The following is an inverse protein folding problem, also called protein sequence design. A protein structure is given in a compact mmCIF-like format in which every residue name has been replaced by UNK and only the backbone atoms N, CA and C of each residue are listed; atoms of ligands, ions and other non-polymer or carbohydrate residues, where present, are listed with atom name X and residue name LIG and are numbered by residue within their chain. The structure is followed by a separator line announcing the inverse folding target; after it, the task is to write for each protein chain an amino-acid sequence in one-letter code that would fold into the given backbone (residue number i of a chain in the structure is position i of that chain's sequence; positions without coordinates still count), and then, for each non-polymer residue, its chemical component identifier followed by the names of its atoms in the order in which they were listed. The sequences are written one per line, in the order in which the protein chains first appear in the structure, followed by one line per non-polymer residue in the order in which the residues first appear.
data_IF_289865981754
#
_entry.id   IF_289865981754
#
_cell.length_a   1.000
_cell.length_b   1.000
_cell.length_c   1.000
_cell.angle_alpha   90.00
_cell.angle_beta   90.00
_cell.angle_gamma   90.00
#
_symmetry.space_group_name_H-M   'P 1'
#
loop_
_entity.id
_entity.type
_entity.pdbx_description
1 polymer ?
2 water ?
#
# COMPACT_ATOMS: atom_id res chain seq x y z
N UNK A 8 15.27 -6.20 0.46
CA UNK A 8 15.03 -7.45 -0.32
C UNK A 8 15.56 -7.35 -1.73
N UNK A 9 15.84 -8.50 -2.34
CA UNK A 9 16.32 -8.51 -3.72
C UNK A 9 15.07 -8.39 -4.58
N UNK A 10 15.21 -7.83 -5.79
CA UNK A 10 14.06 -7.70 -6.68
C UNK A 10 13.73 -9.08 -7.24
N UNK A 11 12.50 -9.25 -7.71
CA UNK A 11 12.12 -10.51 -8.33
C UNK A 11 13.04 -10.59 -9.53
N UNK A 12 13.77 -11.68 -9.68
CA UNK A 12 14.69 -11.80 -10.78
C UNK A 12 14.12 -12.47 -12.01
N UNK A 13 13.33 -13.51 -11.81
CA UNK A 13 12.82 -14.23 -12.94
C UNK A 13 11.53 -14.92 -12.59
N UNK A 14 11.07 -15.73 -13.53
CA UNK A 14 9.82 -16.41 -13.39
C UNK A 14 9.97 -17.91 -13.26
N UNK A 15 9.15 -18.52 -12.42
CA UNK A 15 9.23 -19.96 -12.37
C UNK A 15 7.96 -20.48 -13.01
N UNK A 16 8.11 -21.08 -14.19
CA UNK A 16 6.99 -21.62 -14.93
C UNK A 16 6.62 -22.91 -14.24
N UNK A 17 5.61 -22.87 -13.37
CA UNK A 17 5.22 -24.05 -12.62
C UNK A 17 4.87 -25.24 -13.49
N UNK A 18 3.99 -25.02 -14.47
CA UNK A 18 3.56 -26.07 -15.36
C UNK A 18 4.71 -26.77 -16.06
N UNK A 19 5.77 -26.04 -16.36
CA UNK A 19 6.92 -26.65 -17.03
C UNK A 19 8.09 -26.81 -16.11
N UNK A 20 7.86 -26.52 -14.82
CA UNK A 20 8.87 -26.63 -13.78
C UNK A 20 10.25 -26.14 -14.18
N UNK A 21 10.32 -24.90 -14.64
CA UNK A 21 11.60 -24.36 -15.03
C UNK A 21 11.63 -22.86 -14.87
N UNK A 22 12.81 -22.35 -14.55
CA UNK A 22 12.99 -20.92 -14.40
C UNK A 22 13.14 -20.36 -15.80
N UNK A 23 12.44 -19.26 -16.05
CA UNK A 23 12.52 -18.60 -17.33
C UNK A 23 12.63 -17.13 -17.02
N UNK A 24 13.08 -16.34 -17.99
CA UNK A 24 13.21 -14.92 -17.74
C UNK A 24 11.82 -14.33 -17.74
N UNK A 25 11.70 -13.12 -17.25
CA UNK A 25 10.42 -12.44 -17.25
C UNK A 25 9.97 -12.33 -18.71
N UNK A 26 10.92 -12.01 -19.59
CA UNK A 26 10.60 -11.89 -21.00
C UNK A 26 10.03 -13.20 -21.54
N UNK A 27 10.63 -14.33 -21.18
CA UNK A 27 10.12 -15.61 -21.65
C UNK A 27 8.73 -15.83 -21.05
N UNK A 28 8.54 -15.38 -19.82
CA UNK A 28 7.26 -15.58 -19.19
C UNK A 28 6.21 -14.85 -19.99
N UNK A 29 6.55 -13.66 -20.47
CA UNK A 29 5.61 -12.90 -21.27
C UNK A 29 5.39 -13.62 -22.59
N UNK A 30 6.48 -14.06 -23.21
CA UNK A 30 6.38 -14.75 -24.49
C UNK A 30 5.51 -15.99 -24.39
N UNK A 31 5.65 -16.72 -23.29
CA UNK A 31 4.87 -17.93 -23.06
C UNK A 31 3.43 -17.62 -22.68
N UNK A 32 3.13 -16.35 -22.49
CA UNK A 32 1.79 -15.95 -22.14
C UNK A 32 1.39 -16.22 -20.70
N UNK A 33 2.34 -16.53 -19.82
CA UNK A 33 2.00 -16.81 -18.42
C UNK A 33 2.23 -15.63 -17.50
N UNK A 34 2.87 -14.60 -18.05
CA UNK A 34 3.06 -13.37 -17.30
C UNK A 34 2.54 -12.37 -18.31
N UNK A 35 1.56 -11.58 -17.93
CA UNK A 35 1.03 -10.64 -18.88
C UNK A 35 2.07 -9.58 -19.15
N UNK A 36 1.94 -8.90 -20.29
CA UNK A 36 2.90 -7.88 -20.71
C UNK A 36 3.10 -6.73 -19.74
N UNK A 37 2.02 -6.28 -19.11
CA UNK A 37 2.11 -5.18 -18.18
C UNK A 37 2.86 -5.63 -16.93
N UNK A 38 2.42 -6.73 -16.34
CA UNK A 38 3.07 -7.25 -15.16
C UNK A 38 4.54 -7.52 -15.45
N UNK A 39 4.81 -8.17 -16.58
CA UNK A 39 6.19 -8.47 -16.94
C UNK A 39 7.03 -7.21 -17.04
N UNK A 40 6.49 -6.19 -17.72
CA UNK A 40 7.24 -4.96 -17.84
C UNK A 40 7.51 -4.38 -16.45
N UNK A 41 6.50 -4.43 -15.58
CA UNK A 41 6.69 -3.89 -14.25
C UNK A 41 7.73 -4.66 -13.46
N UNK A 42 7.79 -5.98 -13.63
CA UNK A 42 8.81 -6.75 -12.92
C UNK A 42 10.15 -6.32 -13.43
N UNK A 43 10.24 -6.13 -14.75
CA UNK A 43 11.49 -5.69 -15.36
C UNK A 43 11.83 -4.28 -14.90
N UNK A 44 10.82 -3.43 -14.75
CA UNK A 44 11.07 -2.06 -14.29
C UNK A 44 11.64 -2.10 -12.89
N UNK A 45 11.11 -3.01 -12.07
CA UNK A 45 11.59 -3.15 -10.71
C UNK A 45 13.08 -3.50 -10.72
N UNK A 46 13.54 -4.19 -11.77
CA UNK A 46 14.96 -4.53 -11.84
C UNK A 46 15.76 -3.35 -12.32
N UNK A 47 15.32 -2.75 -13.41
CA UNK A 47 16.02 -1.61 -13.97
C UNK A 47 16.17 -0.50 -12.96
N UNK A 48 15.10 -0.16 -12.27
CA UNK A 48 15.19 0.96 -11.33
C UNK A 48 15.90 0.65 -10.01
N UNK A 49 16.39 -0.57 -9.86
CA UNK A 49 17.10 -0.96 -8.63
C UNK A 49 18.53 -1.43 -8.89
N UNK A 50 19.05 -1.16 -10.09
CA UNK A 50 20.41 -1.57 -10.36
C UNK A 50 20.64 -2.14 -11.73
N UNK A 51 19.56 -2.63 -12.35
CA UNK A 51 19.69 -3.18 -13.68
C UNK A 51 18.89 -4.44 -13.89
N UNK A 52 18.70 -4.79 -15.16
CA UNK A 52 17.97 -5.98 -15.54
C UNK A 52 18.77 -7.15 -15.00
N UNK A 53 18.07 -8.08 -14.37
CA UNK A 53 18.76 -9.22 -13.79
C UNK A 53 18.79 -10.37 -14.75
N UNK A 54 19.99 -10.89 -15.00
CA UNK A 54 20.08 -12.01 -15.90
C UNK A 54 19.41 -13.12 -15.13
N UNK A 55 18.44 -13.80 -15.74
CA UNK A 55 17.74 -14.87 -15.06
C UNK A 55 18.57 -16.03 -14.47
N UNK A 56 19.74 -16.30 -15.04
CA UNK A 56 20.55 -17.41 -14.54
C UNK A 56 21.84 -17.00 -13.85
N UNK A 57 22.50 -15.97 -14.36
CA UNK A 57 23.73 -15.52 -13.74
C UNK A 57 23.46 -14.55 -12.59
N UNK A 58 22.33 -13.84 -12.66
CA UNK A 58 22.03 -12.89 -11.62
C UNK A 58 22.69 -11.55 -11.89
N UNK A 59 23.52 -11.50 -12.91
CA UNK A 59 24.22 -10.27 -13.27
C UNK A 59 23.24 -9.12 -13.54
N UNK A 60 23.52 -7.96 -12.95
CA UNK A 60 22.70 -6.76 -13.16
C UNK A 60 23.16 -6.18 -14.48
N UNK A 61 22.21 -5.91 -15.38
CA UNK A 61 22.56 -5.43 -16.70
C UNK A 61 21.92 -4.12 -17.11
N UNK A 62 22.63 -3.41 -17.98
CA UNK A 62 22.11 -2.18 -18.53
C UNK A 62 21.11 -2.72 -19.54
N UNK A 63 20.17 -1.87 -19.96
CA UNK A 63 19.19 -2.30 -20.93
C UNK A 63 19.87 -2.81 -22.20
N UNK A 64 20.84 -2.06 -22.72
CA UNK A 64 21.51 -2.47 -23.95
C UNK A 64 22.17 -3.84 -23.82
N UNK A 65 22.76 -4.11 -22.66
CA UNK A 65 23.38 -5.41 -22.46
C UNK A 65 22.31 -6.48 -22.26
N UNK A 66 21.19 -6.08 -21.68
CA UNK A 66 20.08 -7.02 -21.46
C UNK A 66 19.57 -7.47 -22.82
N UNK A 67 19.42 -6.51 -23.74
CA UNK A 67 18.96 -6.81 -25.08
C UNK A 67 19.99 -7.73 -25.73
N UNK A 68 21.27 -7.38 -25.59
CA UNK A 68 22.36 -8.15 -26.16
C UNK A 68 22.37 -9.58 -25.64
N UNK A 69 22.15 -9.74 -24.34
CA UNK A 69 22.14 -11.06 -23.73
C UNK A 69 20.81 -11.79 -23.93
N UNK A 70 19.89 -11.14 -24.65
CA UNK A 70 18.59 -11.74 -24.92
C UNK A 70 17.66 -11.79 -23.71
N UNK A 71 18.01 -11.08 -22.64
CA UNK A 71 17.17 -11.07 -21.44
C UNK A 71 15.88 -10.30 -21.68
N UNK A 72 15.94 -9.27 -22.52
CA UNK A 72 14.77 -8.49 -22.88
C UNK A 72 14.91 -8.15 -24.35
N UNK A 73 13.79 -7.91 -25.03
CA UNK A 73 13.86 -7.55 -26.44
C UNK A 73 13.97 -6.04 -26.56
N UNK A 74 14.29 -5.56 -27.76
CA UNK A 74 14.46 -4.14 -27.98
C UNK A 74 13.25 -3.28 -27.63
N UNK A 75 12.05 -3.72 -27.98
CA UNK A 75 10.87 -2.93 -27.66
C UNK A 75 10.75 -2.77 -26.15
N UNK A 76 10.91 -3.86 -25.41
CA UNK A 76 10.84 -3.79 -23.96
C UNK A 76 11.93 -2.86 -23.44
N UNK A 77 13.12 -2.96 -24.03
CA UNK A 77 14.23 -2.13 -23.61
C UNK A 77 13.77 -0.69 -23.72
N UNK A 78 13.10 -0.38 -24.82
CA UNK A 78 12.61 0.96 -25.03
C UNK A 78 11.64 1.38 -23.93
N UNK A 79 10.66 0.54 -23.65
CA UNK A 79 9.67 0.86 -22.62
C UNK A 79 10.27 0.93 -21.22
N UNK A 80 11.43 0.33 -21.04
CA UNK A 80 12.07 0.34 -19.72
C UNK A 80 13.00 1.52 -19.48
N UNK A 81 13.24 2.31 -20.52
CA UNK A 81 14.13 3.44 -20.36
C UNK A 81 13.86 4.27 -19.11
N UNK A 82 12.60 4.61 -18.84
CA UNK A 82 12.37 5.40 -17.62
C UNK A 82 12.75 4.66 -16.35
N UNK A 83 12.54 3.34 -16.35
CA UNK A 83 12.88 2.53 -15.19
C UNK A 83 14.40 2.52 -14.96
N UNK A 84 15.17 2.38 -16.03
CA UNK A 84 16.62 2.37 -15.87
C UNK A 84 17.10 3.73 -15.38
N UNK A 85 16.49 4.79 -15.90
CA UNK A 85 16.83 6.14 -15.50
C UNK A 85 16.48 6.35 -14.02
N UNK A 86 15.46 5.66 -13.53
CA UNK A 86 15.09 5.81 -12.12
C UNK A 86 16.28 5.36 -11.31
N UNK A 87 17.21 4.65 -11.95
CA UNK A 87 18.41 4.20 -11.25
C UNK A 87 19.64 5.03 -11.60
N UNK A 88 19.90 5.20 -12.89
CA UNK A 88 21.08 5.97 -13.32
C UNK A 88 20.83 7.47 -13.39
N UNK A 89 19.56 7.86 -13.31
CA UNK A 89 19.21 9.26 -13.37
C UNK A 89 18.58 9.69 -14.68
N UNK A 90 17.66 10.65 -14.62
CA UNK A 90 16.99 11.15 -15.82
C UNK A 90 17.74 12.32 -16.45
N UNK A 98 22.21 14.23 -11.84
CA UNK A 98 21.08 13.54 -12.44
C UNK A 98 19.84 13.58 -11.56
N UNK A 99 18.67 13.44 -12.18
CA UNK A 99 17.41 13.47 -11.44
C UNK A 99 16.81 12.10 -11.16
N UNK A 100 16.02 12.04 -10.09
CA UNK A 100 15.38 10.80 -9.66
C UNK A 100 13.95 10.71 -10.18
N UNK A 101 13.39 9.51 -10.11
CA UNK A 101 12.02 9.28 -10.54
C UNK A 101 11.06 10.27 -9.89
N UNK A 102 11.22 10.50 -8.60
CA UNK A 102 10.34 11.42 -7.90
C UNK A 102 10.39 12.81 -8.53
N UNK A 103 11.59 13.21 -8.94
CA UNK A 103 11.79 14.50 -9.56
C UNK A 103 11.22 14.51 -10.99
N UNK A 104 11.38 13.38 -11.68
CA UNK A 104 10.87 13.26 -13.04
C UNK A 104 9.35 13.44 -13.02
N UNK A 105 8.69 12.85 -12.02
CA UNK A 105 7.25 12.94 -11.88
C UNK A 105 6.84 14.37 -11.64
N UNK A 106 7.63 15.07 -10.83
CA UNK A 106 7.38 16.46 -10.49
C UNK A 106 7.52 17.31 -11.74
N UNK A 107 8.59 17.08 -12.48
CA UNK A 107 8.87 17.83 -13.70
C UNK A 107 8.06 17.36 -14.92
N UNK A 108 7.03 16.58 -14.66
CA UNK A 108 6.13 16.09 -15.70
C UNK A 108 6.78 15.23 -16.77
N UNK A 109 7.85 14.52 -16.42
CA UNK A 109 8.54 13.64 -17.36
C UNK A 109 8.07 12.20 -17.19
N UNK A 110 7.57 11.90 -15.99
CA UNK A 110 7.13 10.56 -15.68
C UNK A 110 5.76 10.58 -15.00
N UNK A 111 4.84 9.70 -15.42
CA UNK A 111 3.52 9.69 -14.79
C UNK A 111 3.66 9.29 -13.32
N UNK A 112 2.77 9.81 -12.48
CA UNK A 112 2.80 9.51 -11.06
C UNK A 112 2.82 8.00 -10.86
N UNK A 113 1.90 7.31 -11.52
CA UNK A 113 1.78 5.86 -11.41
C UNK A 113 3.15 5.20 -11.54
N UNK A 114 3.91 5.58 -12.56
CA UNK A 114 5.23 5.01 -12.81
C UNK A 114 6.22 5.38 -11.72
N UNK A 115 6.30 6.68 -11.44
CA UNK A 115 7.23 7.14 -10.42
C UNK A 115 6.93 6.45 -9.11
N UNK A 116 5.65 6.32 -8.78
CA UNK A 116 5.27 5.68 -7.53
C UNK A 116 5.74 4.22 -7.48
N UNK A 117 5.50 3.45 -8.54
CA UNK A 117 5.96 2.07 -8.45
C UNK A 117 7.49 1.98 -8.41
N UNK A 118 8.18 2.83 -9.17
CA UNK A 118 9.65 2.80 -9.14
C UNK A 118 10.15 3.02 -7.73
N UNK A 119 9.55 3.98 -7.03
CA UNK A 119 9.96 4.29 -5.67
C UNK A 119 9.62 3.12 -4.76
N UNK A 120 8.51 2.47 -5.04
CA UNK A 120 8.14 1.33 -4.21
C UNK A 120 9.12 0.21 -4.47
N UNK A 121 9.47 0.02 -5.75
CA UNK A 121 10.42 -1.03 -6.13
C UNK A 121 11.72 -0.79 -5.40
N UNK A 122 12.18 0.46 -5.41
CA UNK A 122 13.43 0.79 -4.73
C UNK A 122 13.28 0.68 -3.22
N UNK A 123 12.18 1.19 -2.68
CA UNK A 123 11.99 1.13 -1.25
C UNK A 123 12.03 -0.30 -0.74
N UNK A 124 11.33 -1.19 -1.44
CA UNK A 124 11.28 -2.60 -1.06
C UNK A 124 12.61 -3.32 -1.24
N UNK A 125 13.52 -2.74 -1.99
CA UNK A 125 14.80 -3.39 -2.23
C UNK A 125 15.99 -2.69 -1.57
N UNK A 126 15.74 -1.88 -0.56
CA UNK A 126 16.86 -1.23 0.11
C UNK A 126 16.69 0.25 0.36
N UNK A 127 15.68 0.86 -0.27
CA UNK A 127 15.46 2.27 -0.06
C UNK A 127 15.51 3.03 -1.36
N UNK A 128 14.97 4.24 -1.36
CA UNK A 128 14.96 5.02 -2.58
C UNK A 128 16.36 5.22 -3.09
N UNK A 129 16.48 5.21 -4.41
CA UNK A 129 17.77 5.40 -5.04
C UNK A 129 17.95 6.89 -5.28
N UNK A 130 19.19 7.33 -5.12
CA UNK A 130 19.57 8.70 -5.37
C UNK A 130 20.51 8.50 -6.53
N UNK A 131 20.05 8.80 -7.75
CA UNK A 131 20.85 8.64 -8.97
C UNK A 131 22.23 9.28 -8.88
N UNK A 132 22.28 10.49 -8.33
CA UNK A 132 23.54 11.21 -8.19
C UNK A 132 24.68 10.39 -7.60
N UNK A 133 24.36 9.46 -6.70
CA UNK A 133 25.39 8.63 -6.10
C UNK A 133 25.19 7.13 -6.28
N UNK A 134 24.17 6.74 -7.05
CA UNK A 134 23.90 5.32 -7.26
C UNK A 134 23.41 4.69 -5.95
N UNK A 135 23.79 5.29 -4.83
CA UNK A 135 23.40 4.75 -3.55
C UNK A 135 21.94 4.85 -3.17
N UNK A 136 21.59 4.13 -2.11
CA UNK A 136 20.23 4.16 -1.58
C UNK A 136 20.29 5.19 -0.47
N UNK A 137 19.14 5.71 -0.09
CA UNK A 137 19.10 6.68 0.98
C UNK A 137 17.94 6.29 1.87
N UNK A 138 17.97 6.79 3.10
CA UNK A 138 16.90 6.51 4.06
C UNK A 138 15.68 7.28 3.63
N UNK A 139 14.53 6.93 4.20
CA UNK A 139 13.32 7.64 3.83
C UNK A 139 13.42 9.05 4.40
N UNK A 140 14.09 9.19 5.54
CA UNK A 140 14.26 10.50 6.13
C UNK A 140 15.01 11.39 5.14
N UNK A 141 16.05 10.83 4.53
CA UNK A 141 16.83 11.58 3.56
C UNK A 141 16.06 11.87 2.27
N UNK A 142 15.17 10.95 1.87
CA UNK A 142 14.38 11.15 0.66
C UNK A 142 13.41 12.30 0.89
N UNK A 143 12.92 12.39 2.12
CA UNK A 143 12.01 13.46 2.49
C UNK A 143 12.81 14.76 2.44
N UNK A 144 13.98 14.75 3.05
CA UNK A 144 14.82 15.93 3.05
C UNK A 144 15.14 16.39 1.64
N UNK A 145 15.39 15.44 0.74
CA UNK A 145 15.73 15.76 -0.65
C UNK A 145 14.52 16.17 -1.46
N UNK A 146 13.34 16.08 -0.88
CA UNK A 146 12.14 16.47 -1.61
C UNK A 146 11.57 15.35 -2.48
N UNK A 147 12.24 14.20 -2.50
CA UNK A 147 11.77 13.07 -3.30
C UNK A 147 10.34 12.68 -2.91
N UNK A 148 10.09 12.73 -1.61
CA UNK A 148 8.78 12.37 -1.08
C UNK A 148 8.50 13.25 0.12
N UNK A 149 7.25 13.32 0.55
CA UNK A 149 6.95 14.08 1.74
C UNK A 149 6.65 13.05 2.81
N UNK A 150 6.35 13.50 4.02
CA UNK A 150 6.07 12.59 5.10
C UNK A 150 4.93 11.66 4.76
N UNK A 151 3.94 12.18 4.03
CA UNK A 151 2.79 11.38 3.64
C UNK A 151 3.24 10.24 2.74
N UNK A 152 4.02 10.58 1.73
CA UNK A 152 4.51 9.55 0.81
C UNK A 152 5.36 8.57 1.61
N UNK A 153 6.11 9.08 2.59
CA UNK A 153 6.95 8.20 3.41
C UNK A 153 6.09 7.18 4.17
N UNK A 154 5.00 7.64 4.77
CA UNK A 154 4.11 6.76 5.51
C UNK A 154 3.56 5.71 4.53
N UNK A 155 3.20 6.15 3.33
CA UNK A 155 2.69 5.25 2.29
C UNK A 155 3.73 4.18 1.97
N UNK A 156 4.94 4.62 1.66
CA UNK A 156 6.04 3.71 1.32
C UNK A 156 6.36 2.74 2.43
N UNK A 157 6.39 3.24 3.66
CA UNK A 157 6.71 2.38 4.80
C UNK A 157 5.63 1.33 5.03
N UNK A 158 4.40 1.70 4.70
CA UNK A 158 3.25 0.81 4.85
C UNK A 158 3.15 -0.06 3.60
N UNK A 159 4.08 -0.98 3.45
CA UNK A 159 4.11 -1.85 2.28
C UNK A 159 2.83 -2.63 2.05
N UNK A 160 1.97 -2.72 3.07
CA UNK A 160 0.73 -3.47 2.94
C UNK A 160 -0.29 -2.76 2.07
N UNK A 161 -0.09 -1.48 1.82
CA UNK A 161 -1.06 -0.74 1.03
C UNK A 161 -0.61 -0.38 -0.37
N UNK A 162 0.55 -0.91 -0.79
CA UNK A 162 1.02 -0.62 -2.15
C UNK A 162 -0.02 -1.01 -3.19
N UNK A 163 -0.09 -0.23 -4.26
CA UNK A 163 -1.00 -0.50 -5.35
C UNK A 163 -0.80 -1.93 -5.87
N UNK A 164 -1.88 -2.62 -6.17
CA UNK A 164 -1.81 -3.99 -6.68
C UNK A 164 -1.59 -3.82 -8.19
N UNK A 165 -0.38 -3.42 -8.54
CA UNK A 165 -0.02 -3.15 -9.91
C UNK A 165 0.39 -4.34 -10.77
N UNK A 166 0.42 -5.51 -10.16
CA UNK A 166 0.82 -6.71 -10.87
C UNK A 166 -0.30 -7.73 -10.92
N UNK A 167 -0.32 -8.51 -11.98
CA UNK A 167 -1.27 -9.60 -12.01
C UNK A 167 -0.39 -10.76 -11.60
N UNK A 168 -0.62 -11.29 -10.41
CA UNK A 168 0.15 -12.43 -9.94
C UNK A 168 0.08 -13.44 -11.07
N UNK A 169 1.24 -13.79 -11.66
CA UNK A 169 1.25 -14.74 -12.78
C UNK A 169 0.68 -16.11 -12.50
N UNK A 170 0.60 -16.47 -11.23
CA UNK A 170 0.08 -17.77 -10.84
C UNK A 170 -1.40 -17.71 -10.50
N UNK A 171 -1.76 -16.88 -9.54
CA UNK A 171 -3.16 -16.79 -9.13
C UNK A 171 -3.98 -15.92 -10.07
N UNK A 172 -3.29 -15.06 -10.81
CA UNK A 172 -3.93 -14.14 -11.74
C UNK A 172 -4.72 -13.06 -11.01
N UNK A 173 -4.50 -12.97 -9.69
CA UNK A 173 -5.17 -11.95 -8.89
C UNK A 173 -4.23 -10.74 -8.89
N UNK A 174 -4.77 -9.57 -8.58
CA UNK A 174 -3.97 -8.36 -8.55
C UNK A 174 -3.20 -8.31 -7.25
N UNK A 175 -1.89 -8.11 -7.34
CA UNK A 175 -1.07 -8.05 -6.16
C UNK A 175 -0.08 -6.92 -6.31
N UNK A 176 0.51 -6.50 -5.20
CA UNK A 176 1.48 -5.43 -5.21
C UNK A 176 2.83 -6.10 -5.36
N UNK A 177 3.86 -5.26 -5.50
CA UNK A 177 5.20 -5.79 -5.64
C UNK A 177 5.63 -6.36 -4.29
N UNK A 178 5.09 -5.82 -3.19
CA UNK A 178 5.45 -6.35 -1.88
C UNK A 178 4.85 -7.77 -1.80
N UNK A 179 3.61 -7.89 -2.25
CA UNK A 179 2.94 -9.20 -2.29
C UNK A 179 3.80 -10.15 -3.14
N UNK A 180 4.27 -9.64 -4.28
CA UNK A 180 5.09 -10.46 -5.18
C UNK A 180 6.34 -10.94 -4.48
N UNK A 181 7.01 -10.05 -3.74
CA UNK A 181 8.20 -10.45 -3.02
C UNK A 181 7.80 -11.50 -1.98
N UNK A 182 6.70 -11.23 -1.28
CA UNK A 182 6.23 -12.17 -0.25
C UNK A 182 5.96 -13.55 -0.83
N UNK A 183 5.41 -13.57 -2.03
CA UNK A 183 5.06 -14.82 -2.71
C UNK A 183 6.19 -15.43 -3.50
N UNK A 184 7.26 -14.67 -3.72
CA UNK A 184 8.38 -15.18 -4.49
C UNK A 184 9.16 -16.22 -3.72
N UNK A 185 9.87 -17.06 -4.46
CA UNK A 185 10.68 -18.07 -3.82
C UNK A 185 12.09 -17.82 -4.28
N UNK A 186 13.04 -18.27 -3.49
CA UNK A 186 14.44 -18.09 -3.79
C UNK A 186 14.95 -19.35 -4.45
N UNK A 187 15.70 -19.19 -5.53
CA UNK A 187 16.24 -20.34 -6.23
C UNK A 187 17.47 -20.84 -5.49
N UNK A 188 17.72 -22.14 -5.58
CA UNK A 188 18.88 -22.73 -4.91
C UNK A 188 20.12 -21.87 -5.18
N UNK A 189 20.56 -21.21 -4.12
CA UNK A 189 21.70 -20.29 -4.09
C UNK A 189 22.00 -19.35 -5.25
N UNK A 190 21.27 -19.40 -6.37
CA UNK A 190 21.54 -18.41 -7.40
C UNK A 190 21.16 -17.20 -6.55
N UNK A 191 20.34 -17.48 -5.54
CA UNK A 191 19.87 -16.46 -4.60
C UNK A 191 18.75 -15.67 -5.23
N UNK A 192 18.56 -15.89 -6.52
CA UNK A 192 17.55 -15.18 -7.29
C UNK A 192 16.13 -15.45 -6.84
N UNK A 193 15.38 -14.36 -6.73
CA UNK A 193 13.99 -14.38 -6.32
C UNK A 193 13.15 -14.70 -7.55
N UNK A 194 12.37 -15.77 -7.47
CA UNK A 194 11.53 -16.17 -8.58
C UNK A 194 10.06 -16.07 -8.26
N UNK A 195 9.29 -15.61 -9.24
CA UNK A 195 7.84 -15.48 -9.08
C UNK A 195 7.20 -16.60 -9.91
N UNK A 196 6.41 -17.45 -9.26
CA UNK A 196 5.77 -18.53 -9.96
C UNK A 196 4.74 -17.99 -10.93
N UNK A 197 4.55 -18.70 -12.04
CA UNK A 197 3.57 -18.28 -13.05
C UNK A 197 2.88 -19.53 -13.57
N UNK A 198 1.62 -19.38 -13.96
CA UNK A 198 0.84 -20.49 -14.50
C UNK A 198 0.10 -19.99 -15.72
N UNK A 199 -0.34 -20.90 -16.59
CA UNK A 199 -1.07 -20.49 -17.79
C UNK A 199 -2.47 -20.00 -17.42
N UNK A 200 -3.05 -20.61 -16.39
CA UNK A 200 -4.38 -20.20 -15.93
C UNK A 200 -4.34 -20.04 -14.43
N UNK A 201 -5.27 -19.26 -13.89
CA UNK A 201 -5.31 -19.03 -12.45
C UNK A 201 -5.25 -20.31 -11.61
N UNK A 202 -4.45 -20.27 -10.56
CA UNK A 202 -4.31 -21.41 -9.65
C UNK A 202 -5.48 -21.29 -8.67
N UNK A 203 -6.18 -20.16 -8.77
CA UNK A 203 -7.34 -19.86 -7.94
C UNK A 203 -8.56 -20.26 -8.76
N UNK B 5 2.32 14.31 15.25
CA UNK B 5 2.54 13.63 13.94
C UNK B 5 1.35 13.80 12.98
N UNK B 6 1.65 14.06 11.71
CA UNK B 6 0.62 14.27 10.69
C UNK B 6 0.02 13.00 10.09
N UNK B 7 0.85 11.98 9.92
CA UNK B 7 0.36 10.70 9.38
C UNK B 7 0.88 9.58 10.25
N UNK B 8 0.24 8.42 10.15
CA UNK B 8 0.66 7.28 10.94
C UNK B 8 -0.21 6.07 10.69
N UNK B 9 0.24 4.94 11.19
CA UNK B 9 -0.49 3.69 11.06
C UNK B 9 -1.85 3.87 11.71
N UNK B 10 -2.85 3.11 11.25
CA UNK B 10 -4.17 3.26 11.87
C UNK B 10 -4.12 2.71 13.29
N UNK B 11 -4.97 3.22 14.15
CA UNK B 11 -5.04 2.72 15.51
C UNK B 11 -5.47 1.28 15.33
N UNK B 12 -4.72 0.36 15.92
CA UNK B 12 -5.00 -1.05 15.76
C UNK B 12 -5.86 -1.67 16.83
N UNK B 13 -5.66 -1.22 18.07
CA UNK B 13 -6.38 -1.79 19.17
C UNK B 13 -6.43 -0.88 20.37
N UNK B 14 -6.90 -1.44 21.47
CA UNK B 14 -7.10 -0.71 22.70
C UNK B 14 -6.20 -1.16 23.81
N UNK B 15 -5.76 -0.23 24.64
CA UNK B 15 -4.97 -0.63 25.78
C UNK B 15 -5.88 -0.35 26.96
N UNK B 16 -6.37 -1.42 27.57
CA UNK B 16 -7.24 -1.31 28.73
C UNK B 16 -6.36 -0.95 29.91
N UNK B 17 -6.36 0.33 30.27
CA UNK B 17 -5.55 0.85 31.36
C UNK B 17 -5.81 0.16 32.69
N UNK B 18 -7.07 -0.04 33.01
CA UNK B 18 -7.44 -0.68 34.27
C UNK B 18 -6.83 -2.07 34.38
N UNK B 19 -6.84 -2.81 33.27
CA UNK B 19 -6.32 -4.16 33.26
C UNK B 19 -4.93 -4.25 32.66
N UNK B 20 -4.34 -3.10 32.35
CA UNK B 20 -3.00 -3.04 31.76
C UNK B 20 -2.81 -4.10 30.69
N UNK B 21 -3.69 -4.11 29.70
CA UNK B 21 -3.57 -5.09 28.64
C UNK B 21 -4.18 -4.61 27.35
N UNK B 22 -3.62 -5.10 26.26
CA UNK B 22 -4.12 -4.74 24.94
C UNK B 22 -5.32 -5.63 24.65
N UNK B 23 -6.39 -5.02 24.17
CA UNK B 23 -7.58 -5.75 23.78
C UNK B 23 -8.03 -5.20 22.45
N UNK B 24 -8.89 -5.94 21.76
CA UNK B 24 -9.38 -5.47 20.47
C UNK B 24 -10.35 -4.34 20.73
N UNK B 25 -10.66 -3.60 19.68
CA UNK B 25 -11.61 -2.52 19.78
C UNK B 25 -12.94 -3.13 20.21
N UNK B 26 -13.28 -4.26 19.59
CA UNK B 26 -14.52 -4.96 19.91
C UNK B 26 -14.59 -5.28 21.40
N UNK B 27 -13.50 -5.80 21.95
CA UNK B 27 -13.49 -6.14 23.35
C UNK B 27 -13.64 -4.86 24.18
N UNK B 28 -13.07 -3.77 23.70
CA UNK B 28 -13.18 -2.51 24.41
C UNK B 28 -14.65 -2.12 24.50
N UNK B 29 -15.35 -2.29 23.39
CA UNK B 29 -16.78 -2.00 23.37
C UNK B 29 -17.47 -2.91 24.38
N UNK B 30 -17.22 -4.21 24.26
CA UNK B 30 -17.81 -5.20 25.15
C UNK B 30 -17.64 -4.83 26.62
N UNK B 31 -16.43 -4.46 27.00
CA UNK B 31 -16.13 -4.13 28.40
C UNK B 31 -16.66 -2.74 28.75
N UNK B 32 -17.31 -2.10 27.78
CA UNK B 32 -17.87 -0.79 28.02
C UNK B 32 -16.87 0.33 28.24
N UNK B 33 -15.64 0.15 27.78
CA UNK B 33 -14.64 1.20 27.94
C UNK B 33 -14.49 2.03 26.67
N UNK B 34 -15.00 1.49 25.56
CA UNK B 34 -15.03 2.17 24.27
C UNK B 34 -16.50 2.08 23.85
N UNK B 35 -17.12 3.22 23.53
CA UNK B 35 -18.53 3.16 23.11
C UNK B 35 -18.61 2.56 21.72
N UNK B 36 -19.72 1.92 21.40
CA UNK B 36 -19.86 1.26 20.12
C UNK B 36 -19.69 2.14 18.89
N UNK B 37 -20.05 3.41 18.98
CA UNK B 37 -19.91 4.27 17.82
C UNK B 37 -18.44 4.58 17.57
N UNK B 38 -17.74 4.94 18.64
CA UNK B 38 -16.32 5.24 18.52
C UNK B 38 -15.61 3.96 18.07
N UNK B 39 -15.96 2.83 18.68
CA UNK B 39 -15.34 1.58 18.32
C UNK B 39 -15.61 1.28 16.86
N UNK B 40 -16.84 1.50 16.42
CA UNK B 40 -17.15 1.25 15.03
C UNK B 40 -16.27 2.11 14.14
N UNK B 41 -16.10 3.37 14.52
CA UNK B 41 -15.30 4.25 13.71
C UNK B 41 -13.85 3.88 13.71
N UNK B 42 -13.34 3.38 14.84
CA UNK B 42 -11.94 2.96 14.84
C UNK B 42 -11.83 1.78 13.90
N UNK B 43 -12.86 0.93 13.88
CA UNK B 43 -12.87 -0.24 13.00
C UNK B 43 -13.04 0.22 11.56
N UNK B 44 -13.83 1.26 11.33
CA UNK B 44 -14.00 1.75 9.97
C UNK B 44 -12.66 2.23 9.46
N UNK B 45 -11.92 2.92 10.31
CA UNK B 45 -10.62 3.43 9.92
C UNK B 45 -9.75 2.27 9.44
N UNK B 46 -9.95 1.10 10.02
CA UNK B 46 -9.16 -0.05 9.62
C UNK B 46 -9.72 -0.62 8.34
N UNK B 47 -11.03 -0.83 8.32
CA UNK B 47 -11.67 -1.39 7.14
C UNK B 47 -11.39 -0.56 5.89
N UNK B 48 -11.52 0.75 5.98
CA UNK B 48 -11.31 1.56 4.78
C UNK B 48 -9.84 1.74 4.40
N UNK B 49 -8.93 1.21 5.21
CA UNK B 49 -7.52 1.32 4.90
C UNK B 49 -6.92 -0.04 4.56
N UNK B 50 -7.77 -1.02 4.26
CA UNK B 50 -7.24 -2.32 3.88
C UNK B 50 -7.72 -3.51 4.66
N UNK B 51 -8.24 -3.29 5.86
CA UNK B 51 -8.74 -4.41 6.63
C UNK B 51 -8.78 -4.20 8.12
N UNK B 52 -9.67 -4.94 8.77
CA UNK B 52 -9.79 -4.90 10.21
C UNK B 52 -8.43 -5.40 10.69
N UNK B 53 -7.83 -4.70 11.64
CA UNK B 53 -6.52 -5.12 12.11
C UNK B 53 -6.62 -6.12 13.23
N UNK B 54 -5.98 -7.28 13.05
CA UNK B 54 -6.02 -8.27 14.11
C UNK B 54 -5.20 -7.67 15.23
N UNK B 55 -5.78 -7.53 16.43
CA UNK B 55 -5.08 -6.94 17.57
C UNK B 55 -3.75 -7.53 17.99
N UNK B 56 -3.52 -8.80 17.71
CA UNK B 56 -2.27 -9.41 18.11
C UNK B 56 -1.28 -9.55 16.97
N UNK B 57 -1.75 -9.97 15.81
CA UNK B 57 -0.88 -10.17 14.65
C UNK B 57 -0.71 -8.94 13.79
N UNK B 58 -1.69 -8.05 13.82
CA UNK B 58 -1.61 -6.84 13.01
C UNK B 58 -2.02 -7.11 11.57
N UNK B 59 -2.39 -8.36 11.27
CA UNK B 59 -2.77 -8.68 9.90
C UNK B 59 -4.10 -7.99 9.58
N UNK B 60 -4.25 -7.56 8.33
CA UNK B 60 -5.48 -6.90 7.89
C UNK B 60 -6.45 -7.98 7.47
N UNK B 61 -7.68 -7.89 7.95
CA UNK B 61 -8.68 -8.90 7.65
C UNK B 61 -9.91 -8.34 6.96
N UNK B 62 -10.54 -9.19 6.15
CA UNK B 62 -11.77 -8.80 5.49
C UNK B 62 -12.76 -8.78 6.65
N UNK B 63 -13.92 -8.16 6.47
CA UNK B 63 -14.88 -8.15 7.55
C UNK B 63 -15.28 -9.58 7.91
N UNK B 64 -15.43 -10.42 6.90
CA UNK B 64 -15.83 -11.81 7.09
C UNK B 64 -14.85 -12.54 8.00
N UNK B 65 -13.56 -12.41 7.69
CA UNK B 65 -12.54 -13.06 8.49
C UNK B 65 -12.47 -12.47 9.89
N UNK B 66 -12.67 -11.17 10.00
CA UNK B 66 -12.64 -10.51 11.32
C UNK B 66 -13.78 -11.07 12.17
N UNK B 67 -14.93 -11.31 11.54
CA UNK B 67 -16.04 -11.88 12.29
C UNK B 67 -15.68 -13.32 12.67
N UNK B 68 -15.15 -14.05 11.70
CA UNK B 68 -14.77 -15.43 11.92
C UNK B 68 -13.77 -15.57 13.06
N UNK B 69 -12.89 -14.58 13.20
CA UNK B 69 -11.89 -14.63 14.26
C UNK B 69 -12.30 -13.96 15.57
N UNK B 70 -13.53 -13.48 15.62
CA UNK B 70 -14.02 -12.82 16.82
C UNK B 70 -13.43 -11.43 17.01
N UNK B 71 -12.76 -10.92 15.99
CA UNK B 71 -12.16 -9.61 16.06
C UNK B 71 -13.25 -8.54 16.09
N UNK B 72 -14.37 -8.85 15.43
CA UNK B 72 -15.53 -7.96 15.41
C UNK B 72 -16.73 -8.89 15.39
N UNK B 73 -17.86 -8.42 15.91
CA UNK B 73 -19.06 -9.25 15.92
C UNK B 73 -19.85 -9.04 14.64
N UNK B 74 -20.83 -9.92 14.41
CA UNK B 74 -21.66 -9.87 13.21
C UNK B 74 -22.31 -8.52 12.92
N UNK B 75 -22.97 -7.95 13.91
CA UNK B 75 -23.63 -6.66 13.72
C UNK B 75 -22.64 -5.59 13.29
N UNK B 76 -21.46 -5.57 13.93
CA UNK B 76 -20.45 -4.58 13.59
C UNK B 76 -20.00 -4.78 12.14
N UNK B 77 -19.81 -6.02 11.71
CA UNK B 77 -19.39 -6.28 10.34
C UNK B 77 -20.40 -5.64 9.39
N UNK B 78 -21.69 -5.72 9.76
CA UNK B 78 -22.73 -5.13 8.93
C UNK B 78 -22.53 -3.62 8.84
N UNK B 79 -22.33 -2.97 9.98
CA UNK B 79 -22.13 -1.54 10.03
C UNK B 79 -20.86 -1.10 9.32
N UNK B 80 -19.88 -2.00 9.23
CA UNK B 80 -18.61 -1.66 8.59
C UNK B 80 -18.54 -1.86 7.09
N UNK B 81 -19.59 -2.43 6.49
CA UNK B 81 -19.56 -2.67 5.05
C UNK B 81 -19.17 -1.44 4.23
N UNK B 82 -19.84 -0.29 4.47
CA UNK B 82 -19.47 0.90 3.69
C UNK B 82 -17.98 1.23 3.83
N UNK B 83 -17.44 1.11 5.04
CA UNK B 83 -16.02 1.40 5.27
C UNK B 83 -15.15 0.44 4.46
N UNK B 84 -15.54 -0.83 4.42
CA UNK B 84 -14.77 -1.80 3.66
C UNK B 84 -14.86 -1.41 2.20
N UNK B 85 -16.05 -0.98 1.78
CA UNK B 85 -16.25 -0.55 0.40
C UNK B 85 -15.37 0.65 0.09
N UNK B 86 -15.11 1.47 1.10
CA UNK B 86 -14.27 2.64 0.91
C UNK B 86 -12.88 2.20 0.49
N UNK B 87 -12.55 0.95 0.76
CA UNK B 87 -11.25 0.44 0.36
C UNK B 87 -11.34 -0.38 -0.91
N UNK B 88 -12.23 -1.37 -0.93
CA UNK B 88 -12.35 -2.23 -2.09
C UNK B 88 -12.97 -1.49 -3.28
N UNK B 89 -13.76 -0.48 -2.97
CA UNK B 89 -14.40 0.29 -4.02
C UNK B 89 -15.90 0.07 -4.06
N UNK B 90 -16.63 1.11 -4.45
CA UNK B 90 -18.08 1.00 -4.56
C UNK B 90 -18.36 0.62 -6.01
N UNK B 91 -19.22 -0.36 -6.20
CA UNK B 91 -19.54 -0.83 -7.53
C UNK B 91 -19.62 0.28 -8.56
N UNK B 92 -18.69 0.22 -9.51
CA UNK B 92 -18.59 1.18 -10.59
C UNK B 92 -19.67 2.23 -10.72
N UNK B 93 -20.84 1.80 -11.18
CA UNK B 93 -21.98 2.68 -11.39
C UNK B 93 -21.98 3.87 -10.44
N UNK B 97 -16.04 -0.16 -13.12
CA UNK B 97 -15.15 0.93 -12.73
C UNK B 97 -15.54 1.39 -11.33
N UNK B 98 -15.00 0.72 -10.32
CA UNK B 98 -15.28 1.01 -8.92
C UNK B 98 -15.09 2.47 -8.51
N UNK B 99 -16.00 2.96 -7.67
CA UNK B 99 -15.93 4.32 -7.19
C UNK B 99 -15.17 4.36 -5.87
N UNK B 100 -14.39 5.41 -5.67
CA UNK B 100 -13.67 5.59 -4.42
C UNK B 100 -14.68 6.20 -3.45
N UNK B 101 -14.33 6.30 -2.18
CA UNK B 101 -15.25 6.88 -1.19
C UNK B 101 -15.75 8.26 -1.61
N UNK B 102 -14.83 9.13 -2.03
CA UNK B 102 -15.18 10.49 -2.42
C UNK B 102 -16.23 10.51 -3.52
N UNK B 103 -16.02 9.67 -4.53
CA UNK B 103 -16.95 9.58 -5.66
C UNK B 103 -18.28 9.07 -5.15
N UNK B 104 -18.24 8.06 -4.29
CA UNK B 104 -19.46 7.47 -3.74
C UNK B 104 -20.31 8.52 -3.03
N UNK B 105 -19.65 9.46 -2.36
CA UNK B 105 -20.38 10.50 -1.65
C UNK B 105 -21.06 11.35 -2.71
N UNK B 106 -20.31 11.70 -3.75
CA UNK B 106 -20.85 12.51 -4.82
C UNK B 106 -22.12 11.91 -5.42
N UNK B 107 -22.13 10.60 -5.61
CA UNK B 107 -23.27 9.94 -6.20
C UNK B 107 -24.34 9.55 -5.18
N UNK B 108 -24.23 10.10 -3.98
CA UNK B 108 -25.18 9.83 -2.90
C UNK B 108 -25.25 8.38 -2.43
N UNK B 109 -24.30 7.55 -2.84
CA UNK B 109 -24.30 6.16 -2.42
C UNK B 109 -23.77 6.07 -1.00
N UNK B 110 -22.95 7.04 -0.63
CA UNK B 110 -22.36 7.08 0.69
C UNK B 110 -22.69 8.42 1.33
N UNK B 111 -23.32 8.41 2.50
CA UNK B 111 -23.65 9.68 3.18
C UNK B 111 -22.36 10.48 3.35
N UNK B 112 -22.46 11.79 3.21
CA UNK B 112 -21.31 12.68 3.34
C UNK B 112 -20.47 12.39 4.58
N UNK B 113 -21.14 12.25 5.72
CA UNK B 113 -20.44 12.01 6.99
C UNK B 113 -19.57 10.76 6.95
N UNK B 114 -20.14 9.65 6.53
CA UNK B 114 -19.42 8.38 6.44
C UNK B 114 -18.25 8.52 5.46
N UNK B 115 -18.56 9.07 4.29
CA UNK B 115 -17.54 9.26 3.28
C UNK B 115 -16.39 10.09 3.79
N UNK B 116 -16.72 11.18 4.48
CA UNK B 116 -15.71 12.07 5.04
C UNK B 116 -14.85 11.38 6.08
N UNK B 117 -15.48 10.57 6.91
CA UNK B 117 -14.74 9.83 7.94
C UNK B 117 -13.71 8.97 7.23
N UNK B 118 -14.19 8.23 6.23
CA UNK B 118 -13.35 7.30 5.51
C UNK B 118 -12.17 8.00 4.83
N UNK B 119 -12.45 9.08 4.13
CA UNK B 119 -11.40 9.83 3.47
C UNK B 119 -10.35 10.29 4.48
N UNK B 120 -10.81 10.76 5.63
CA UNK B 120 -9.90 11.22 6.65
C UNK B 120 -9.07 10.09 7.23
N UNK B 121 -9.74 8.97 7.50
CA UNK B 121 -9.05 7.82 8.03
C UNK B 121 -7.92 7.45 7.09
N UNK B 122 -8.23 7.39 5.80
CA UNK B 122 -7.21 7.03 4.81
C UNK B 122 -6.13 8.08 4.77
N UNK B 123 -6.55 9.34 4.62
CA UNK B 123 -5.62 10.44 4.55
C UNK B 123 -4.60 10.43 5.68
N UNK B 124 -5.12 10.35 6.90
CA UNK B 124 -4.30 10.36 8.10
C UNK B 124 -3.36 9.16 8.23
N UNK B 125 -3.66 8.10 7.50
CA UNK B 125 -2.82 6.92 7.59
C UNK B 125 -1.97 6.63 6.37
N UNK B 126 -1.70 7.67 5.58
CA UNK B 126 -0.86 7.46 4.42
C UNK B 126 -1.35 8.06 3.13
N UNK B 127 -2.66 8.18 2.97
CA UNK B 127 -3.18 8.76 1.75
C UNK B 127 -4.46 8.07 1.32
N UNK B 128 -5.22 8.74 0.49
CA UNK B 128 -6.48 8.19 0.02
C UNK B 128 -6.24 6.92 -0.75
N UNK B 129 -7.22 6.03 -0.68
CA UNK B 129 -7.15 4.76 -1.36
C UNK B 129 -7.76 4.82 -2.75
N UNK B 130 -7.06 4.28 -3.72
CA UNK B 130 -7.60 4.21 -5.07
C UNK B 130 -8.10 2.77 -5.17
N UNK B 131 -9.44 2.58 -5.16
CA UNK B 131 -10.05 1.25 -5.25
C UNK B 131 -9.61 0.50 -6.50
N UNK B 132 -9.26 1.24 -7.54
CA UNK B 132 -8.81 0.65 -8.79
C UNK B 132 -7.64 -0.31 -8.60
N UNK B 133 -6.64 0.13 -7.83
CA UNK B 133 -5.45 -0.66 -7.56
C UNK B 133 -5.34 -1.01 -6.07
N UNK B 134 -6.38 -0.67 -5.32
CA UNK B 134 -6.39 -0.95 -3.89
C UNK B 134 -5.08 -0.53 -3.23
N UNK B 135 -4.60 0.65 -3.58
CA UNK B 135 -3.37 1.14 -2.98
C UNK B 135 -3.61 2.57 -2.57
N UNK B 136 -2.65 3.14 -1.84
CA UNK B 136 -2.80 4.52 -1.42
C UNK B 136 -2.11 5.41 -2.43
N UNK B 137 -2.63 6.61 -2.58
CA UNK B 137 -2.06 7.55 -3.53
C UNK B 137 -1.90 8.91 -2.88
N UNK B 138 -1.02 9.72 -3.43
CA UNK B 138 -0.79 11.04 -2.90
C UNK B 138 -2.08 11.82 -3.13
N UNK B 139 -2.25 12.91 -2.41
CA UNK B 139 -3.45 13.71 -2.60
C UNK B 139 -3.37 14.30 -4.01
N UNK B 140 -2.16 14.66 -4.45
CA UNK B 140 -1.99 15.21 -5.78
C UNK B 140 -2.61 14.23 -6.79
N UNK B 141 -2.30 12.95 -6.64
CA UNK B 141 -2.82 11.94 -7.55
C UNK B 141 -4.33 11.78 -7.42
N UNK B 142 -4.84 11.88 -6.19
CA UNK B 142 -6.28 11.77 -5.98
C UNK B 142 -6.95 12.92 -6.72
N UNK B 143 -6.28 14.07 -6.75
CA UNK B 143 -6.85 15.22 -7.47
C UNK B 143 -6.80 14.92 -8.97
N UNK B 144 -5.68 14.34 -9.40
CA UNK B 144 -5.48 13.97 -10.79
C UNK B 144 -6.57 13.02 -11.24
N UNK B 145 -6.92 12.08 -10.36
CA UNK B 145 -7.93 11.08 -10.66
C UNK B 145 -9.33 11.69 -10.56
N UNK B 146 -9.41 12.88 -9.98
CA UNK B 146 -10.70 13.54 -9.83
C UNK B 146 -11.49 13.06 -8.63
N UNK B 147 -10.84 12.37 -7.70
CA UNK B 147 -11.53 11.88 -6.51
C UNK B 147 -12.01 13.06 -5.69
N UNK B 148 -11.12 14.03 -5.54
CA UNK B 148 -11.39 15.23 -4.78
C UNK B 148 -10.82 16.41 -5.56
N UNK B 149 -11.38 17.59 -5.32
CA UNK B 149 -10.87 18.78 -5.98
C UNK B 149 -10.01 19.48 -4.95
N UNK B 150 -9.40 20.60 -5.34
CA UNK B 150 -8.54 21.32 -4.42
C UNK B 150 -9.20 21.65 -3.10
N UNK B 151 -10.47 22.03 -3.14
CA UNK B 151 -11.18 22.38 -1.92
C UNK B 151 -11.24 21.21 -0.96
N UNK B 152 -11.63 20.05 -1.48
CA UNK B 152 -11.73 18.85 -0.65
C UNK B 152 -10.34 18.47 -0.14
N UNK B 153 -9.34 18.63 -1.00
CA UNK B 153 -7.97 18.32 -0.63
C UNK B 153 -7.53 19.23 0.50
N UNK B 154 -7.91 20.50 0.39
CA UNK B 154 -7.56 21.46 1.43
C UNK B 154 -8.19 21.02 2.75
N UNK B 155 -9.44 20.58 2.70
CA UNK B 155 -10.15 20.12 3.90
C UNK B 155 -9.42 18.96 4.57
N UNK B 156 -9.00 17.99 3.76
CA UNK B 156 -8.28 16.83 4.27
C UNK B 156 -6.97 17.26 4.91
N UNK B 157 -6.28 18.19 4.26
CA UNK B 157 -5.01 18.67 4.77
C UNK B 157 -5.11 19.33 6.14
N UNK B 158 -6.20 20.07 6.36
CA UNK B 158 -6.41 20.75 7.63
C UNK B 158 -6.86 19.74 8.69
N UNK B 159 -5.98 18.77 8.95
CA UNK B 159 -6.28 17.71 9.91
C UNK B 159 -6.72 18.27 11.26
N UNK B 160 -6.22 19.45 11.60
CA UNK B 160 -6.57 20.08 12.87
C UNK B 160 -8.06 20.36 12.98
N UNK B 161 -8.71 20.56 11.84
CA UNK B 161 -10.14 20.86 11.83
C UNK B 161 -11.07 19.67 11.57
N UNK B 162 -10.56 18.45 11.65
CA UNK B 162 -11.40 17.29 11.45
C UNK B 162 -12.47 17.22 12.53
N UNK B 163 -13.67 16.77 12.15
CA UNK B 163 -14.76 16.65 13.10
C UNK B 163 -14.36 15.70 14.23
N UNK B 164 -14.77 16.02 15.45
CA UNK B 164 -14.46 15.18 16.61
C UNK B 164 -15.45 14.03 16.61
N UNK B 165 -15.22 13.06 15.73
CA UNK B 165 -16.12 11.93 15.58
C UNK B 165 -15.91 10.80 16.55
N UNK B 166 -14.91 10.92 17.43
CA UNK B 166 -14.64 9.86 18.37
C UNK B 166 -14.74 10.31 19.81
N UNK B 167 -15.10 9.38 20.68
CA UNK B 167 -15.14 9.67 22.10
C UNK B 167 -13.84 9.01 22.54
N UNK B 168 -12.90 9.82 22.98
CA UNK B 168 -11.61 9.32 23.44
C UNK B 168 -11.93 8.31 24.55
N UNK B 169 -11.54 7.05 24.35
CA UNK B 169 -11.79 5.97 25.32
C UNK B 169 -11.27 6.20 26.71
N UNK B 170 -10.26 7.06 26.85
CA UNK B 170 -9.72 7.32 28.17
C UNK B 170 -10.40 8.54 28.81
N UNK B 171 -10.32 9.69 28.14
CA UNK B 171 -10.90 10.92 28.67
C UNK B 171 -12.41 11.03 28.49
N UNK B 172 -12.93 10.30 27.52
CA UNK B 172 -14.36 10.31 27.20
C UNK B 172 -14.77 11.61 26.51
N UNK B 173 -13.78 12.40 26.12
CA UNK B 173 -14.03 13.64 25.42
C UNK B 173 -14.06 13.32 23.92
N UNK B 174 -14.67 14.20 23.12
CA UNK B 174 -14.74 13.97 21.69
C UNK B 174 -13.44 14.42 21.04
N UNK B 175 -12.93 13.58 20.17
CA UNK B 175 -11.68 13.86 19.49
C UNK B 175 -11.77 13.33 18.08
N UNK B 176 -10.88 13.81 17.23
CA UNK B 176 -10.85 13.39 15.85
C UNK B 176 -9.93 12.21 15.78
N UNK B 177 -9.87 11.59 14.61
CA UNK B 177 -8.98 10.46 14.42
C UNK B 177 -7.54 10.95 14.49
N UNK B 178 -7.30 12.16 14.00
CA UNK B 178 -5.98 12.75 14.04
C UNK B 178 -5.58 12.83 15.52
N UNK B 179 -6.51 13.30 16.35
CA UNK B 179 -6.25 13.39 17.78
C UNK B 179 -5.97 12.03 18.35
N UNK B 180 -6.76 11.04 17.92
CA UNK B 180 -6.63 9.69 18.40
C UNK B 180 -5.21 9.18 18.12
N UNK B 181 -4.71 9.43 16.91
CA UNK B 181 -3.37 8.98 16.56
C UNK B 181 -2.34 9.68 17.44
N UNK B 182 -2.56 10.96 17.70
CA UNK B 182 -1.63 11.70 18.53
C UNK B 182 -1.67 11.29 19.99
N UNK B 183 -2.80 10.74 20.43
CA UNK B 183 -2.97 10.29 21.81
C UNK B 183 -2.74 8.80 21.95
N UNK B 184 -2.40 8.16 20.84
CA UNK B 184 -2.16 6.72 20.84
C UNK B 184 -0.73 6.42 21.22
N UNK B 185 -0.48 5.18 21.62
CA UNK B 185 0.85 4.75 21.99
C UNK B 185 1.20 3.59 21.09
N UNK B 186 2.47 3.47 20.73
CA UNK B 186 2.89 2.37 19.88
C UNK B 186 3.33 1.25 20.80
N UNK B 187 2.73 0.08 20.61
CA UNK B 187 3.07 -1.07 21.43
C UNK B 187 4.51 -1.46 21.08
N UNK B 188 5.35 -1.58 22.10
CA UNK B 188 6.76 -1.89 21.91
C UNK B 188 7.19 -2.92 20.86
N UNK B 189 6.85 -4.18 21.06
CA UNK B 189 7.28 -5.22 20.13
C UNK B 189 6.57 -5.27 18.77
N UNK B 190 5.25 -5.16 18.82
CA UNK B 190 4.42 -5.25 17.62
C UNK B 190 4.38 -4.04 16.72
N UNK B 191 4.64 -2.87 17.27
CA UNK B 191 4.58 -1.65 16.49
C UNK B 191 3.13 -1.25 16.30
N UNK B 192 2.22 -2.01 16.90
CA UNK B 192 0.79 -1.75 16.80
C UNK B 192 0.38 -0.52 17.60
N UNK B 193 -0.45 0.32 16.98
CA UNK B 193 -0.89 1.53 17.62
C UNK B 193 -2.12 1.28 18.46
N UNK B 194 -2.02 1.64 19.74
CA UNK B 194 -3.10 1.42 20.69
C UNK B 194 -3.62 2.73 21.26
N UNK B 195 -4.90 2.73 21.58
CA UNK B 195 -5.56 3.87 22.19
C UNK B 195 -5.93 3.41 23.59
N UNK B 196 -5.54 4.18 24.60
CA UNK B 196 -5.90 3.80 25.96
C UNK B 196 -7.39 3.99 26.22
N UNK B 197 -7.94 3.14 27.06
CA UNK B 197 -9.36 3.21 27.41
C UNK B 197 -9.50 2.88 28.89
N UNK B 198 -10.41 3.59 29.55
CA UNK B 198 -10.67 3.39 30.96
C UNK B 198 -12.17 3.44 31.17
N UNK B 199 -12.63 2.86 32.28
CA UNK B 199 -14.05 2.85 32.62
C UNK B 199 -14.37 4.04 33.51
N UNK B 200 -15.62 4.50 33.46
CA UNK B 200 -16.02 5.63 34.29
C UNK B 200 -17.29 5.27 35.06
#
# INVERSE_FOLDING_TARGET
FSDTLEESSPIAAIFDTENLEKISITEGIERGIVDSITGQRLLEAQACTGGIIHPTTGQKLSLQDAVSQGVIDQDMATRLKPAQKAFIGFEGVKGKKKMSAAEAVKEKWLPYEAGQRFLEFQYLTGGLVDPEVHGRISTEEAIRKGFIDGRAAQRLQDTSSYAKILTCPKTKLKISYKDAINRSMVEDITGLRLLEAASVSSKGLPSPYNMSSA
FSDTLEESSPIAAIFDTENLEKISITEGIERGIVDSITGQRLLEAQACTGGIIHPTTGQKLSLQDAVSQGVIDQDMATRLKPAQKAFIGFEGVKGKKKMSAAEAVKEKWLPYEAGQRFLEFQYLTGGLVDPEVHGRISTEEAIRKGFIDGRAAQRLQDTSSYAKILTCPKTKLKISYKDAINRSMVEDITGLRLLEAASVSSKGLPSPYNMSSA
#
